data_IF_099889876820
#
_entry.id   IF_099889876820
#
_cell.length_a   1.000
_cell.length_b   1.000
_cell.length_c   1.000
_cell.angle_alpha   90.00
_cell.angle_beta   90.00
_cell.angle_gamma   90.00
#
_symmetry.space_group_name_H-M   'P 1'
#
loop_
_entity.id
_entity.type
_entity.pdbx_description
1 polymer ?
#
# COMPACT_ATOMS: atom_id res chain seq x y z
N UNK A 1 1.07 11.91 11.96
CA UNK A 1 0.82 11.13 10.81
C UNK A 1 -0.20 9.81 11.21
N UNK A 2 -0.99 9.02 10.65
CA UNK A 2 -1.64 7.65 10.70
C UNK A 2 -0.79 6.98 10.48
N UNK A 3 -1.52 5.71 10.64
CA UNK A 3 -0.96 4.33 10.21
C UNK A 3 -1.88 3.60 9.60
N UNK A 4 -1.62 2.84 8.76
CA UNK A 4 -2.31 2.51 7.00
C UNK A 4 -1.72 0.94 7.14
N UNK A 5 -2.53 0.42 6.85
CA UNK A 5 -2.43 -1.42 6.43
C UNK A 5 -2.94 -0.93 4.25
N UNK A 6 -1.80 -1.37 4.09
CA UNK A 6 -2.11 -1.25 2.40
C UNK A 6 -2.00 -2.49 1.62
N UNK A 7 -3.28 -3.14 0.91
CA UNK A 7 -3.26 -4.18 0.75
C UNK A 7 -3.05 -4.03 -0.93
N UNK A 8 -2.33 -4.86 -1.63
CA UNK A 8 -1.96 -5.13 -2.83
C UNK A 8 -1.49 -5.82 -3.46
N UNK A 9 -1.91 -6.43 -4.85
CA UNK A 9 -1.56 -7.13 -5.65
C UNK A 9 0.03 -7.23 -6.49
N UNK A 10 0.71 -8.01 -6.90
CA UNK A 10 2.00 -7.82 -6.85
C UNK A 10 1.89 -8.30 -8.81
N UNK A 11 2.73 -7.80 -9.51
CA UNK A 11 2.92 -8.50 -10.73
C UNK A 11 3.08 -9.49 -10.99
N UNK A 12 3.24 -10.64 -10.46
CA UNK A 12 3.26 -11.86 -10.61
C UNK A 12 1.88 -12.85 -9.75
N UNK A 13 0.94 -11.62 -9.50
CA UNK A 13 -0.29 -12.43 -9.70
C UNK A 13 -0.46 -12.98 -7.82
N UNK A 14 0.49 -12.76 -6.90
CA UNK A 14 0.43 -12.74 -5.68
C UNK A 14 -0.38 -11.23 -4.48
N UNK A 15 -1.02 -11.98 -3.68
CA UNK A 15 -1.49 -10.95 -2.81
C UNK A 15 -0.87 -10.78 -1.76
N UNK A 16 -0.54 -9.11 -1.31
CA UNK A 16 0.50 -8.82 0.10
C UNK A 16 -0.05 -7.47 0.72
N UNK A 17 0.77 -7.42 1.71
CA UNK A 17 0.36 -6.61 2.50
C UNK A 17 1.28 -5.74 3.53
N UNK A 18 1.11 -4.41 3.11
CA UNK A 18 2.04 -3.37 3.97
C UNK A 18 1.58 -2.84 4.81
N UNK A 19 2.14 -2.43 6.38
CA UNK A 19 1.94 -1.22 6.62
C UNK A 19 3.04 -0.11 6.69
N UNK A 20 2.04 1.00 6.54
CA UNK A 20 3.09 2.37 6.31
C UNK A 20 2.78 3.79 8.11
N UNK A 21 2.80 4.85 7.81
CA UNK A 21 3.08 5.83 8.38
C UNK A 21 2.58 6.87 7.02
N UNK A 22 1.44 7.61 7.38
CA UNK A 22 1.46 8.52 6.20
C UNK A 22 0.36 9.63 6.54
N UNK A 23 0.16 10.93 6.29
CA UNK A 23 -0.69 12.19 6.40
C UNK A 23 -2.30 11.20 6.20
N UNK A 24 -2.40 10.50 5.07
CA UNK A 24 -3.56 10.67 4.25
C UNK A 24 -3.19 9.27 3.66
N UNK A 25 -4.43 7.82 3.33
CA UNK A 25 -4.81 6.99 3.04
C UNK A 25 -4.12 7.42 1.11
N UNK A 26 -4.19 8.34 0.49
CA UNK A 26 -3.77 8.37 -0.60
C UNK A 26 -2.31 8.21 -0.50
N UNK A 27 -1.41 9.25 0.14
CA UNK A 27 -0.18 9.50 0.55
C UNK A 27 0.10 7.55 0.91
N UNK A 28 0.03 6.82 1.86
CA UNK A 28 0.29 5.66 2.50
C UNK A 28 0.14 4.91 0.83
N UNK A 29 -1.00 4.61 -0.11
CA UNK A 29 -0.89 3.95 -0.85
C UNK A 29 0.44 4.31 -2.37
N UNK A 30 0.96 5.70 -2.42
CA UNK A 30 1.96 6.05 -3.11
C UNK A 30 2.92 5.89 -2.48
N UNK A 31 3.43 6.17 -0.99
CA UNK A 31 4.32 5.49 -0.32
C UNK A 31 4.86 4.35 -0.83
N UNK A 32 3.65 3.29 -0.62
CA UNK A 32 3.85 1.67 -1.00
C UNK A 32 4.59 1.57 -2.37
N UNK A 33 3.97 2.08 -2.86
CA UNK A 33 4.09 2.12 -4.48
C UNK A 33 5.60 2.37 -4.88
N UNK A 34 5.76 3.45 -4.25
CA UNK A 34 7.75 3.88 -4.61
C UNK A 34 8.27 3.04 -3.82
N UNK A 35 8.02 2.40 -3.08
CA UNK A 35 8.99 1.63 -2.30
C UNK A 35 9.07 0.12 -3.15
N UNK A 36 7.84 -0.10 -3.74
CA UNK A 36 7.92 -2.20 -4.33
C UNK A 36 7.72 -1.48 -6.03
N UNK A 37 8.43 -1.69 -6.86
CA UNK A 37 8.43 -2.18 -8.21
C UNK A 37 7.63 -2.47 -8.97
N UNK A 38 6.95 -4.03 -7.70
CA UNK A 38 6.18 -5.28 -8.24
C UNK A 38 4.87 -5.00 -8.33
N UNK A 39 3.91 -4.00 -7.66
CA UNK A 39 2.87 -3.32 -7.12
C UNK A 39 2.15 -3.73 -8.84
N UNK A 40 1.02 -4.64 -9.05
CA UNK A 40 0.26 -4.40 -9.78
C UNK A 40 -0.84 -3.58 -9.97
N UNK A 41 -1.50 -3.36 -8.64
CA UNK A 41 -2.22 -2.67 -8.08
C UNK A 41 -2.93 -2.53 -6.62
N UNK A 42 -3.03 -1.51 -6.29
CA UNK A 42 -3.32 -1.42 -4.50
C UNK A 42 -4.94 -1.25 -4.55
N UNK A 43 -5.14 -2.53 -3.71
CA UNK A 43 -6.09 -3.26 -3.93
C UNK A 43 -7.28 -2.60 -2.62
N UNK A 44 -6.30 -2.13 -1.43
CA UNK A 44 -7.06 -1.09 0.04
C UNK A 44 -6.08 -0.67 0.87
N UNK A 45 -6.42 0.41 1.31
CA UNK A 45 -6.10 1.02 1.93
C UNK A 45 -6.76 0.99 3.35
N UNK A 46 -6.32 1.25 4.63
CA UNK A 46 -7.06 1.01 5.99
C UNK A 46 -6.69 1.73 6.74
N UNK A 47 -7.04 2.58 7.72
CA UNK A 47 -6.71 4.14 8.47
C UNK A 47 -6.44 2.45 9.91
N UNK A 48 -5.79 2.60 10.69
CA UNK A 48 -5.53 2.33 11.91
C UNK A 48 -5.95 2.44 13.18
#
# INVERSE_FOLDING_TARGET
MKKYLVRFTTKSGDYDKEWCYANSGKEAAQNIQNEHWNIASIDMVSEL
#
